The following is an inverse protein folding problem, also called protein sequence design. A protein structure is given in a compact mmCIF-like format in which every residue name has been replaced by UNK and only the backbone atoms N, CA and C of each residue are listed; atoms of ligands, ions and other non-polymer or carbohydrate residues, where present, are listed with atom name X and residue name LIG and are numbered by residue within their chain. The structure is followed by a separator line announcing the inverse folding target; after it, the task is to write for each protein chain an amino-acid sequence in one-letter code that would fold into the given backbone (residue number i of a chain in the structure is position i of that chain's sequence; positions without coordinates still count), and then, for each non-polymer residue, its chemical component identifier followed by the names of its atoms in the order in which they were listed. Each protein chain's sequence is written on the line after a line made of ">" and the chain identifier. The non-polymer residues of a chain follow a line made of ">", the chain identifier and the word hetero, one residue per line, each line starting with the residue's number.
data_IF_419324741353
#
_entry.id   IF_419324741353
#
_cell.length_a   1.000
_cell.length_b   1.000
_cell.length_c   1.000
_cell.angle_alpha   90.00
_cell.angle_beta   90.00
_cell.angle_gamma   90.00
#
_symmetry.space_group_name_H-M   'P 1'
#
loop_
_entity.id
_entity.type
_entity.pdbx_description
1 polymer ?
2 non-polymer ?
3 non-polymer ?
4 water ?
#
# COMPACT_ATOMS: atom_id res chain seq x y z
N UNK A 1 -1.12 -21.18 10.69
CA UNK A 1 0.02 -21.64 11.44
C UNK A 1 1.32 -21.10 10.90
N UNK A 2 2.20 -20.65 11.80
CA UNK A 2 3.46 -20.06 11.36
C UNK A 2 4.37 -21.12 10.74
N UNK A 3 5.08 -20.71 9.71
CA UNK A 3 6.05 -21.53 9.01
C UNK A 3 7.44 -20.95 9.25
N UNK A 4 8.46 -21.82 9.20
CA UNK A 4 9.81 -21.33 9.42
C UNK A 4 10.26 -20.34 8.35
N UNK A 5 9.63 -20.33 7.19
CA UNK A 5 9.97 -19.35 6.15
C UNK A 5 9.36 -17.99 6.38
N UNK A 6 8.41 -17.85 7.31
CA UNK A 6 7.71 -16.57 7.46
C UNK A 6 8.64 -15.41 7.80
N UNK A 7 9.60 -15.53 8.73
CA UNK A 7 10.51 -14.40 8.95
C UNK A 7 11.24 -13.93 7.69
N UNK A 8 11.82 -14.84 6.91
CA UNK A 8 12.54 -14.41 5.71
C UNK A 8 11.59 -13.82 4.67
N UNK A 9 10.39 -14.39 4.53
CA UNK A 9 9.43 -13.81 3.59
C UNK A 9 8.99 -12.42 4.02
N UNK A 10 8.81 -12.22 5.33
CA UNK A 10 8.48 -10.89 5.84
C UNK A 10 9.63 -9.91 5.62
N UNK A 11 10.89 -10.37 5.66
CA UNK A 11 12.00 -9.49 5.32
C UNK A 11 11.91 -9.04 3.86
N UNK A 12 11.56 -9.95 2.95
CA UNK A 12 11.36 -9.55 1.56
C UNK A 12 10.24 -8.51 1.46
N UNK A 13 9.14 -8.74 2.18
CA UNK A 13 8.05 -7.77 2.20
C UNK A 13 8.51 -6.42 2.72
N UNK A 14 9.31 -6.42 3.79
CA UNK A 14 9.83 -5.16 4.31
C UNK A 14 10.73 -4.47 3.28
N UNK A 15 11.51 -5.25 2.53
CA UNK A 15 12.32 -4.66 1.47
C UNK A 15 11.46 -3.98 0.42
N UNK A 16 10.40 -4.65 -0.01
CA UNK A 16 9.46 -4.07 -0.96
C UNK A 16 8.89 -2.75 -0.42
N UNK A 17 8.45 -2.77 0.84
CA UNK A 17 7.86 -1.59 1.46
C UNK A 17 8.85 -0.43 1.47
N UNK A 18 10.09 -0.72 1.85
CA UNK A 18 11.14 0.29 1.80
C UNK A 18 11.28 0.86 0.38
N UNK A 19 11.29 -0.02 -0.61
CA UNK A 19 11.38 0.45 -1.99
C UNK A 19 10.18 1.33 -2.36
N UNK A 20 8.97 0.94 -1.97
CA UNK A 20 7.79 1.73 -2.32
C UNK A 20 7.85 3.13 -1.72
N UNK A 21 8.52 3.28 -0.59
CA UNK A 21 8.66 4.56 0.11
C UNK A 21 9.91 5.34 -0.30
N UNK A 22 10.72 4.79 -1.19
CA UNK A 22 12.01 5.38 -1.53
C UNK A 22 11.90 6.47 -2.59
N UNK A 23 12.96 7.27 -2.69
CA UNK A 23 12.95 8.39 -3.63
C UNK A 23 12.80 7.92 -5.07
N UNK A 24 13.26 6.71 -5.38
CA UNK A 24 13.16 6.18 -6.73
C UNK A 24 11.74 6.23 -7.28
N UNK A 25 10.75 6.00 -6.42
CA UNK A 25 9.35 5.92 -6.83
C UNK A 25 8.51 7.11 -6.36
N UNK A 26 9.12 8.15 -5.80
CA UNK A 26 8.36 9.20 -5.14
C UNK A 26 7.47 9.99 -6.09
N UNK A 27 7.79 10.03 -7.38
CA UNK A 27 6.97 10.81 -8.31
C UNK A 27 5.55 10.27 -8.42
N UNK A 28 5.35 8.97 -8.19
CA UNK A 28 4.02 8.37 -8.25
C UNK A 28 3.59 7.68 -6.96
N UNK A 29 4.48 7.53 -5.98
CA UNK A 29 4.09 6.92 -4.71
C UNK A 29 3.49 7.90 -3.71
N UNK A 30 3.74 9.19 -3.89
CA UNK A 30 3.39 10.16 -2.85
C UNK A 30 1.91 10.16 -2.43
N UNK A 31 0.92 9.91 -3.28
CA UNK A 31 -0.47 9.90 -2.78
C UNK A 31 -0.75 8.79 -1.78
N UNK A 32 0.14 7.80 -1.66
CA UNK A 32 -0.08 6.62 -0.85
C UNK A 32 0.75 6.62 0.42
N UNK A 33 1.46 7.72 0.70
CA UNK A 33 2.36 7.76 1.85
C UNK A 33 1.61 7.83 3.17
N UNK A 34 0.46 8.49 3.21
CA UNK A 34 -0.23 8.75 4.47
C UNK A 34 -1.72 8.47 4.27
N UNK A 35 -2.48 8.29 5.35
CA UNK A 35 -3.93 8.06 5.19
C UNK A 35 -4.57 9.20 4.42
N UNK A 36 -5.51 8.85 3.55
CA UNK A 36 -6.31 9.86 2.86
C UNK A 36 -6.97 10.76 3.90
N UNK A 37 -6.70 12.05 3.82
CA UNK A 37 -7.38 13.04 4.67
C UNK A 37 -8.57 13.55 3.86
N UNK A 38 -9.70 12.82 3.98
CA UNK A 38 -10.85 13.08 3.12
C UNK A 38 -11.36 14.51 3.28
N UNK A 39 -11.48 14.98 4.53
CA UNK A 39 -11.99 16.32 4.77
C UNK A 39 -11.08 17.37 4.15
N UNK A 40 -9.76 17.23 4.35
CA UNK A 40 -8.81 18.20 3.82
C UNK A 40 -8.87 18.26 2.29
N UNK A 41 -9.11 17.12 1.66
CA UNK A 41 -9.15 17.04 0.20
C UNK A 41 -10.54 17.32 -0.38
N UNK A 42 -11.53 17.57 0.46
CA UNK A 42 -12.87 17.81 -0.04
C UNK A 42 -13.59 16.57 -0.51
N UNK A 43 -13.10 15.39 -0.13
CA UNK A 43 -13.67 14.12 -0.58
C UNK A 43 -14.64 13.60 0.48
N UNK A 44 -15.76 14.30 0.60
CA UNK A 44 -16.66 14.11 1.73
C UNK A 44 -17.44 12.80 1.67
N UNK A 45 -17.37 12.10 0.55
CA UNK A 45 -17.96 10.78 0.42
C UNK A 45 -16.95 9.65 0.58
N UNK A 46 -15.67 9.96 0.84
CA UNK A 46 -14.63 8.93 0.80
C UNK A 46 -14.93 7.79 1.76
N UNK A 47 -15.28 8.11 3.00
CA UNK A 47 -15.50 7.08 4.02
C UNK A 47 -16.85 6.38 3.89
N UNK A 48 -17.75 6.88 3.05
CA UNK A 48 -18.95 6.14 2.72
C UNK A 48 -18.67 5.08 1.65
N UNK A 49 -17.68 5.33 0.80
CA UNK A 49 -17.35 4.44 -0.30
C UNK A 49 -16.24 3.47 0.09
N UNK A 50 -15.29 3.91 0.91
CA UNK A 50 -14.11 3.14 1.29
C UNK A 50 -14.31 2.73 2.74
N UNK A 51 -14.63 1.45 2.95
CA UNK A 51 -14.90 0.93 4.28
C UNK A 51 -13.62 0.61 5.06
N UNK A 52 -12.52 0.32 4.37
CA UNK A 52 -11.28 -0.12 5.00
C UNK A 52 -10.12 0.68 4.40
N UNK A 53 -9.89 1.91 4.88
CA UNK A 53 -8.78 2.70 4.37
C UNK A 53 -7.44 2.01 4.63
N UNK A 54 -6.47 2.22 3.73
CA UNK A 54 -5.14 1.69 3.92
C UNK A 54 -4.14 2.58 3.17
N UNK A 55 -2.92 2.65 3.68
CA UNK A 55 -1.87 3.49 3.10
C UNK A 55 -0.53 2.96 3.58
N UNK A 56 0.55 3.44 2.95
CA UNK A 56 1.88 2.88 3.22
C UNK A 56 2.37 3.16 4.64
N UNK A 57 1.98 4.30 5.25
CA UNK A 57 2.41 4.53 6.63
C UNK A 57 1.77 3.54 7.59
N UNK A 58 0.52 3.14 7.30
CA UNK A 58 -0.13 2.15 8.13
C UNK A 58 0.49 0.76 7.93
N UNK A 59 0.78 0.41 6.67
CA UNK A 59 1.52 -0.83 6.41
C UNK A 59 2.84 -0.85 7.16
N UNK A 60 3.55 0.29 7.14
CA UNK A 60 4.84 0.35 7.83
C UNK A 60 4.69 0.18 9.33
N UNK A 61 3.69 0.82 9.93
CA UNK A 61 3.48 0.65 11.36
C UNK A 61 3.15 -0.80 11.70
N UNK A 62 2.32 -1.45 10.86
CA UNK A 62 1.96 -2.84 11.10
C UNK A 62 3.17 -3.77 10.94
N UNK A 63 4.06 -3.46 10.00
CA UNK A 63 5.28 -4.24 9.88
C UNK A 63 6.17 -4.03 11.11
N UNK A 64 6.35 -2.77 11.53
CA UNK A 64 7.24 -2.45 12.64
C UNK A 64 6.76 -3.09 13.94
N UNK A 65 5.45 -3.17 14.12
CA UNK A 65 4.81 -3.70 15.32
C UNK A 65 4.62 -5.21 15.25
N UNK A 66 5.12 -5.86 14.20
CA UNK A 66 4.98 -7.31 14.03
C UNK A 66 3.52 -7.75 13.93
N UNK A 67 2.67 -6.87 13.39
CA UNK A 67 1.26 -7.19 13.19
C UNK A 67 1.10 -8.25 12.10
N UNK A 68 1.77 -8.07 10.96
CA UNK A 68 1.69 -9.08 9.90
C UNK A 68 2.41 -10.34 10.33
N UNK A 69 1.70 -11.47 10.25
CA UNK A 69 2.31 -12.74 10.59
C UNK A 69 2.90 -13.47 9.38
N UNK A 70 2.55 -13.06 8.18
CA UNK A 70 3.06 -13.73 6.98
C UNK A 70 2.95 -12.78 5.80
N UNK A 71 3.58 -13.19 4.70
CA UNK A 71 3.64 -12.33 3.52
C UNK A 71 2.27 -12.09 2.91
N UNK A 72 1.42 -13.10 2.93
CA UNK A 72 0.09 -12.97 2.34
C UNK A 72 -0.71 -11.88 3.04
N UNK A 73 -0.60 -11.78 4.36
CA UNK A 73 -1.32 -10.75 5.10
C UNK A 73 -0.82 -9.36 4.71
N UNK A 74 0.50 -9.19 4.60
CA UNK A 74 1.07 -7.94 4.12
C UNK A 74 0.55 -7.59 2.73
N UNK A 75 0.59 -8.56 1.80
CA UNK A 75 0.21 -8.29 0.43
C UNK A 75 -1.26 -7.90 0.33
N UNK A 76 -2.12 -8.52 1.13
CA UNK A 76 -3.54 -8.15 1.12
C UNK A 76 -3.73 -6.69 1.49
N UNK A 77 -2.97 -6.17 2.45
CA UNK A 77 -3.11 -4.76 2.82
C UNK A 77 -2.60 -3.83 1.71
N UNK A 78 -1.45 -4.14 1.11
CA UNK A 78 -0.96 -3.29 0.02
C UNK A 78 -1.97 -3.28 -1.12
N UNK A 79 -2.52 -4.44 -1.45
CA UNK A 79 -3.50 -4.53 -2.53
C UNK A 79 -4.80 -3.82 -2.16
N UNK A 80 -5.20 -3.88 -0.89
CA UNK A 80 -6.36 -3.14 -0.43
C UNK A 80 -6.20 -1.64 -0.68
N UNK A 81 -5.01 -1.11 -0.36
CA UNK A 81 -4.70 0.29 -0.63
C UNK A 81 -4.92 0.65 -2.09
N UNK A 82 -4.38 -0.16 -3.02
CA UNK A 82 -4.58 0.13 -4.44
C UNK A 82 -6.05 -0.01 -4.83
N UNK A 83 -6.72 -1.05 -4.34
CA UNK A 83 -8.12 -1.28 -4.67
C UNK A 83 -8.98 -0.10 -4.24
N UNK A 84 -8.71 0.48 -3.06
CA UNK A 84 -9.46 1.65 -2.62
C UNK A 84 -9.34 2.78 -3.63
N UNK A 85 -8.13 2.97 -4.17
CA UNK A 85 -7.91 4.03 -5.18
C UNK A 85 -8.73 3.72 -6.44
N UNK A 86 -8.74 2.47 -6.89
CA UNK A 86 -9.48 2.08 -8.12
C UNK A 86 -10.99 2.18 -7.88
N UNK A 87 -11.42 1.98 -6.64
CA UNK A 87 -12.87 2.02 -6.32
C UNK A 87 -13.36 3.46 -6.24
N UNK A 88 -12.58 4.34 -5.60
CA UNK A 88 -13.10 5.70 -5.34
C UNK A 88 -12.94 6.65 -6.54
N UNK A 89 -11.84 6.56 -7.28
CA UNK A 89 -11.52 7.56 -8.29
C UNK A 89 -11.91 7.09 -9.68
N UNK A 90 -12.28 8.01 -10.57
CA UNK A 90 -12.49 7.63 -11.97
C UNK A 90 -11.23 7.02 -12.55
N UNK A 91 -11.37 6.07 -13.48
CA UNK A 91 -10.19 5.33 -13.96
C UNK A 91 -9.21 6.17 -14.77
N UNK A 92 -9.60 7.36 -15.25
CA UNK A 92 -8.70 8.23 -15.97
C UNK A 92 -8.04 9.29 -15.08
N UNK A 93 -8.28 9.25 -13.77
CA UNK A 93 -7.68 10.21 -12.85
C UNK A 93 -6.18 9.97 -12.73
N UNK A 94 -5.42 11.05 -12.57
CA UNK A 94 -3.98 10.92 -12.46
C UNK A 94 -3.58 10.07 -11.25
N UNK A 95 -4.36 10.12 -10.16
CA UNK A 95 -4.01 9.31 -9.00
C UNK A 95 -4.12 7.83 -9.31
N UNK A 96 -5.05 7.45 -10.19
CA UNK A 96 -5.16 6.06 -10.63
C UNK A 96 -3.97 5.66 -11.48
N UNK A 97 -3.50 6.56 -12.37
CA UNK A 97 -2.31 6.27 -13.15
C UNK A 97 -1.09 6.05 -12.25
N UNK A 98 -0.99 6.85 -11.18
CA UNK A 98 0.10 6.68 -10.23
C UNK A 98 -0.03 5.36 -9.48
N UNK A 99 -1.25 5.02 -9.03
CA UNK A 99 -1.49 3.75 -8.36
C UNK A 99 -1.08 2.56 -9.24
N UNK A 100 -1.44 2.60 -10.53
CA UNK A 100 -1.11 1.47 -11.41
C UNK A 100 0.40 1.29 -11.52
N UNK A 101 1.15 2.39 -11.62
CA UNK A 101 2.59 2.28 -11.71
C UNK A 101 3.19 1.76 -10.41
N UNK A 102 2.74 2.27 -9.26
CA UNK A 102 3.26 1.76 -8.00
C UNK A 102 2.87 0.31 -7.77
N UNK A 103 1.65 -0.07 -8.17
CA UNK A 103 1.26 -1.46 -8.02
C UNK A 103 2.11 -2.37 -8.90
N UNK A 104 2.51 -1.90 -10.09
CA UNK A 104 3.40 -2.69 -10.92
C UNK A 104 4.74 -2.92 -10.23
N UNK A 105 5.27 -1.88 -9.58
CA UNK A 105 6.49 -2.06 -8.78
C UNK A 105 6.26 -3.14 -7.73
N UNK A 106 5.14 -3.03 -7.02
CA UNK A 106 4.85 -3.98 -5.95
C UNK A 106 4.70 -5.40 -6.47
N UNK A 107 3.85 -5.60 -7.49
CA UNK A 107 3.51 -6.96 -7.90
C UNK A 107 4.72 -7.67 -8.51
N UNK A 108 5.53 -6.96 -9.28
CA UNK A 108 6.66 -7.65 -9.90
C UNK A 108 7.70 -8.04 -8.86
N UNK A 109 7.91 -7.22 -7.84
CA UNK A 109 8.87 -7.60 -6.81
C UNK A 109 8.29 -8.61 -5.82
N UNK A 110 7.00 -8.50 -5.49
CA UNK A 110 6.37 -9.51 -4.64
C UNK A 110 6.45 -10.89 -5.29
N UNK A 111 6.37 -10.93 -6.61
CA UNK A 111 6.43 -12.21 -7.33
C UNK A 111 7.82 -12.85 -7.22
N UNK A 112 8.85 -12.07 -6.88
CA UNK A 112 10.21 -12.57 -6.69
C UNK A 112 10.49 -13.06 -5.27
N UNK A 113 9.44 -13.31 -4.50
CA UNK A 113 9.54 -13.81 -3.15
C UNK A 113 10.49 -15.00 -3.08
N UNK A 114 11.58 -14.93 -2.30
CA UNK A 114 12.52 -16.05 -2.13
C UNK A 114 11.84 -17.24 -1.45
X LIG B 1 -5.68 14.37 -5.90
X LIG B 1 -5.81 14.39 -4.38
X LIG B 1 -4.48 12.79 -2.95
X LIG B 1 -5.57 10.99 -3.17
X LIG B 1 -6.25 11.92 -3.91
X LIG B 1 -7.44 11.59 -4.63
X LIG B 1 -5.53 13.09 -3.76
X LIG B 1 -4.30 13.92 -6.34
X LIG B 1 -8.13 12.34 -5.33
X LIG B 1 -7.13 9.29 -3.76
X LIG B 1 -5.13 8.66 -2.47
X LIG B 1 -4.47 11.53 -2.57
X LIG B 1 -7.79 10.26 -4.49
X LIG B 1 -5.98 9.68 -3.09
X LIG B 1 -7.54 8.14 -3.72
X LIG C 1 1.56 8.96 -13.60
X LIG C 1 2.64 8.69 -12.72
X LIG C 1 1.82 10.18 -14.45
X LIG C 1 3.17 10.19 -14.91
X LIG C 1 0.87 10.31 -15.63
X LIG C 1 0.95 9.18 -16.49
#
# INVERSE_FOLDING_TARGET
>A
GSHMQDPEQLKHCNGILKELLSSKHAAYAWPFYKPVDASALGLHDYHDIIKHPMDLSTVKRKMENRDYRDAQEFAADVRLMFSNCYKYNPPDHDVVAMARKLQDVFEFRYAKMPD
>B hetero
1 7UM C1 C2 C3 C4 C5 C6 N C O C7 C8 N1 N2 N3 O1
>C hetero
1 GOL C1 O1 C2 O2 C3 O3
#
